data_IF_556019947237
#
_entry.id   IF_556019947237
#
_cell.length_a   1.000
_cell.length_b   1.000
_cell.length_c   1.000
_cell.angle_alpha   90.00
_cell.angle_beta   90.00
_cell.angle_gamma   90.00
#
_symmetry.space_group_name_H-M   'P 1'
#
loop_
_entity.id
_entity.type
_entity.pdbx_description
1 polymer ?
#
# COMPACT_ATOMS: atom_id res chain seq x y z
N UNK A 1 -3.48 -19.33 8.96
CA UNK A 1 -3.71 -17.58 7.81
C UNK A 1 -2.73 -18.24 6.26
N UNK A 2 -3.78 -17.48 5.66
CA UNK A 2 -3.29 -17.95 3.95
C UNK A 2 -2.86 -16.03 3.89
N UNK A 3 -2.31 -15.80 2.90
CA UNK A 3 -1.93 -14.10 2.31
C UNK A 3 -2.22 -14.49 0.42
N UNK A 4 -2.29 -13.74 0.29
CA UNK A 4 -2.52 -13.03 -1.27
C UNK A 4 -2.13 -12.08 -1.84
N UNK A 5 -1.61 -11.76 -3.04
CA UNK A 5 -1.39 -9.87 -3.66
C UNK A 5 -3.04 -9.84 -3.96
N UNK A 6 -3.34 -8.90 -3.11
CA UNK A 6 -5.14 -8.17 -3.19
C UNK A 6 -4.45 -7.05 -4.20
N UNK A 7 -3.67 -6.71 -4.76
CA UNK A 7 -3.01 -4.76 -5.31
C UNK A 7 -4.41 -4.13 -5.57
N UNK A 8 -5.06 -4.13 -6.20
CA UNK A 8 -6.19 -3.34 -6.73
C UNK A 8 -7.64 -3.77 -6.57
N UNK A 9 -8.27 -4.42 -5.48
CA UNK A 9 -8.98 -5.68 -5.57
C UNK A 9 -8.36 -6.94 -5.15
N UNK A 10 -9.60 -7.56 -5.50
CA UNK A 10 -8.72 -9.34 -5.45
C UNK A 10 -8.62 -10.01 -6.70
N UNK A 11 -6.99 -9.80 -7.19
CA UNK A 11 -6.68 -9.37 -8.07
C UNK A 11 -6.90 -10.53 -8.82
N UNK A 12 -6.51 -12.26 -7.96
CA UNK A 12 -6.50 -13.04 -8.74
C UNK A 12 -7.86 -13.85 -8.60
N UNK A 13 -8.72 -13.17 -8.17
CA UNK A 13 -10.26 -14.08 -8.13
C UNK A 13 -11.07 -13.80 -9.01
N UNK A 14 -11.80 -15.05 -9.72
CA UNK A 14 -12.29 -14.23 -11.39
C UNK A 14 -13.73 -13.84 -10.48
N UNK A 15 -14.18 -12.58 -11.52
CA UNK A 15 -15.49 -12.39 -10.93
C UNK A 15 -15.55 -11.25 -9.91
N UNK A 16 -14.48 -10.96 -9.41
CA UNK A 16 -14.06 -10.10 -8.30
C UNK A 16 -14.52 -8.39 -8.46
N UNK A 17 -14.36 -7.81 -7.80
CA UNK A 17 -13.78 -6.08 -8.33
C UNK A 17 -12.83 -5.99 -8.55
N UNK A 18 -12.08 -5.20 -9.90
CA UNK A 18 -11.06 -4.75 -10.04
C UNK A 18 -11.09 -3.22 -10.32
N UNK A 19 -10.43 -1.86 -9.18
CA UNK A 19 -10.45 -0.78 -9.37
C UNK A 19 -8.73 -0.54 -10.34
N UNK A 20 -8.58 0.46 -10.55
CA UNK A 20 -7.63 1.06 -11.28
C UNK A 20 -6.49 0.64 -9.95
N UNK A 21 -4.64 1.15 -10.94
CA UNK A 21 -3.50 0.14 -9.76
C UNK A 21 -3.47 2.12 -9.23
N UNK A 22 -2.95 1.31 -7.75
CA UNK A 22 -2.52 2.54 -6.75
C UNK A 22 -2.14 4.03 -7.56
N UNK A 23 -1.49 3.79 -8.77
CA UNK A 23 -0.80 4.91 -9.46
C UNK A 23 -2.06 5.93 -9.96
N UNK A 24 -2.95 4.94 -10.54
CA UNK A 24 -4.40 5.66 -11.05
C UNK A 24 -5.59 5.96 -10.22
N UNK A 25 -5.35 5.34 -8.87
CA UNK A 25 -6.09 5.77 -7.84
C UNK A 25 -5.38 7.10 -6.74
N UNK A 26 -4.30 7.41 -7.11
CA UNK A 26 -3.59 7.99 -6.44
C UNK A 26 -3.85 9.88 -7.49
N UNK A 27 -4.25 9.74 -8.54
CA UNK A 27 -4.76 10.77 -9.58
C UNK A 27 -5.97 11.39 -8.67
N UNK A 28 -6.74 10.42 -7.89
CA UNK A 28 -8.30 11.08 -7.30
C UNK A 28 -7.61 11.97 -6.15
N UNK A 29 -6.68 11.70 -5.54
CA UNK A 29 -6.24 12.81 -4.41
C UNK A 29 -7.53 12.68 -3.27
N UNK A 30 -8.44 11.75 -3.31
CA UNK A 30 -8.99 11.29 -2.31
C UNK A 30 -8.78 10.33 -1.21
N UNK A 31 -8.55 10.33 -0.33
CA UNK A 31 -8.49 8.89 0.72
C UNK A 31 -9.28 8.64 0.99
N UNK A 32 -10.87 9.31 0.70
CA UNK A 32 -12.04 8.40 1.70
C UNK A 32 -12.59 7.45 0.10
N UNK A 33 -12.20 8.22 -1.06
CA UNK A 33 -12.25 7.21 -1.84
C UNK A 33 -11.77 5.40 -1.54
N UNK A 34 -10.16 6.19 -1.41
CA UNK A 34 -9.32 4.76 -1.56
C UNK A 34 -9.34 3.97 -0.04
N UNK A 35 -10.31 4.59 1.18
CA UNK A 35 -10.36 3.65 2.29
C UNK A 35 -11.69 2.62 1.71
N UNK A 36 -12.77 3.45 0.84
CA UNK A 36 -13.84 2.91 0.77
C UNK A 36 -13.30 1.36 -0.72
N UNK A 37 -12.56 1.51 -1.68
CA UNK A 37 -11.85 0.84 -2.61
C UNK A 37 -11.15 -0.44 -1.45
N UNK A 38 -10.50 -0.21 -0.76
CA UNK A 38 -9.62 -1.17 0.19
C UNK A 38 -10.98 -1.73 1.21
N UNK A 39 -12.31 -1.23 1.58
CA UNK A 39 -13.04 -1.97 2.29
C UNK A 39 -13.57 -2.90 1.77
N UNK A 40 -14.46 -2.55 0.15
CA UNK A 40 -14.71 -3.20 -0.78
C UNK A 40 -13.78 -5.40 -1.19
N UNK A 41 -12.39 -4.16 -0.98
CA UNK A 41 -11.43 -5.58 -1.44
C UNK A 41 -11.53 -6.35 -0.30
N UNK A 42 -11.60 -6.15 1.16
CA UNK A 42 -11.21 -6.75 2.16
C UNK A 42 -12.37 -7.44 2.35
N UNK A 43 -14.00 -7.27 2.23
CA UNK A 43 -15.25 -8.17 1.90
C UNK A 43 -15.10 -8.95 1.16
N UNK A 44 -14.57 -8.49 -0.50
CA UNK A 44 -14.54 -9.87 -1.10
C UNK A 44 -13.44 -10.68 -0.84
N UNK A 45 -12.31 -10.36 -0.59
CA UNK A 45 -11.08 -11.63 -0.26
C UNK A 45 -11.38 -11.96 1.06
N UNK A 46 -12.22 -11.80 2.23
CA UNK A 46 -12.05 -12.62 3.32
C UNK A 46 -13.09 -13.39 3.42
N UNK A 47 -14.18 -13.39 2.53
CA UNK A 47 -15.29 -14.82 2.01
C UNK A 47 -14.41 -15.53 1.18
N UNK A 48 -13.25 -15.79 0.70
CA UNK A 48 -12.63 -16.78 -0.07
C UNK A 48 -11.89 -17.16 0.55
N UNK A 49 -11.44 -17.61 2.00
CA UNK A 49 -10.46 -17.90 3.32
C UNK A 49 -9.31 -17.65 3.24
N UNK A 50 -8.78 -16.23 2.30
CA UNK A 50 -7.93 -15.50 2.51
C UNK A 50 -7.76 -14.63 4.16
N UNK A 51 -6.69 -13.93 4.50
CA UNK A 51 -6.47 -13.44 5.89
C UNK A 51 -5.49 -12.07 5.56
N UNK A 52 -5.28 -11.66 4.42
CA UNK A 52 -3.91 -11.22 4.39
C UNK A 52 -3.86 -11.10 3.18
N UNK A 53 -3.43 -9.39 3.17
CA UNK A 53 -3.32 -9.24 1.52
C UNK A 53 -1.81 -8.33 2.09
N UNK A 54 -0.85 -8.72 0.64
CA UNK A 54 0.28 -7.98 0.34
C UNK A 54 0.04 -6.49 -0.15
N UNK A 55 -0.42 -5.97 0.44
CA UNK A 55 -0.89 -4.38 -0.27
C UNK A 55 -1.33 -2.95 1.06
N UNK A 56 -1.03 -2.00 1.20
CA UNK A 56 -0.66 -1.51 0.01
C UNK A 56 1.02 -1.14 -0.45
N UNK A 57 1.27 -0.74 -1.48
CA UNK A 57 2.37 -0.20 -1.91
C UNK A 57 2.93 0.96 -1.60
N UNK A 58 3.64 1.00 -0.75
CA UNK A 58 4.29 2.62 0.18
C UNK A 58 5.64 2.65 -0.90
N UNK A 59 6.36 2.06 -1.58
CA UNK A 59 7.15 2.53 -2.45
C UNK A 59 6.97 4.02 -3.31
N UNK A 60 8.42 4.52 -3.33
CA UNK A 60 7.65 5.81 -3.49
C UNK A 60 8.37 6.40 -5.52
N UNK A 61 7.91 6.94 -6.63
CA UNK A 61 7.90 6.55 -7.98
C UNK A 61 8.84 8.00 -8.64
N UNK A 62 10.05 7.44 -7.85
CA UNK A 62 11.82 8.73 -8.15
C UNK A 62 12.52 8.39 -9.11
N UNK A 63 12.81 7.15 -9.61
CA UNK A 63 12.78 6.96 -11.32
C UNK A 63 11.60 6.02 -11.87
N UNK A 64 11.10 6.90 -12.92
CA UNK A 64 10.19 6.31 -13.90
C UNK A 64 10.89 5.60 -14.63
N UNK A 65 12.06 4.78 -14.61
CA UNK A 65 12.42 3.40 -15.49
C UNK A 65 12.11 2.14 -14.57
N UNK A 66 11.81 2.13 -13.30
CA UNK A 66 11.40 1.34 -12.38
C UNK A 66 9.98 0.61 -13.04
N UNK A 67 9.84 -0.20 -13.06
CA UNK A 67 8.75 -1.35 -14.00
C UNK A 67 7.77 -1.41 -13.11
N UNK A 68 7.54 -0.71 -11.72
CA UNK A 68 6.68 -1.15 -10.72
C UNK A 68 5.96 0.48 -10.42
N UNK A 69 6.18 1.43 -11.29
CA UNK A 69 5.36 2.31 -11.42
C UNK A 69 4.22 2.81 -10.51
N UNK A 70 3.21 2.06 -11.41
CA UNK A 70 2.61 1.53 -11.33
C UNK A 70 1.81 1.26 -10.15
N UNK A 71 2.28 0.29 -9.13
CA UNK A 71 2.05 0.13 -8.00
C UNK A 71 2.20 0.79 -7.22
N UNK A 72 2.71 2.41 -7.54
CA UNK A 72 3.15 3.49 -6.19
C UNK A 72 1.86 4.20 -6.43
N UNK A 73 1.65 4.81 -5.12
CA UNK A 73 0.72 6.34 -5.05
C UNK A 73 1.56 7.77 -5.71
N UNK A 74 2.38 7.15 -6.41
CA UNK A 74 3.40 8.53 -7.14
C UNK A 74 4.52 8.65 -6.36
N UNK A 75 5.10 10.16 -7.00
CA UNK A 75 6.63 10.27 -5.98
C UNK A 75 6.57 11.64 -4.92
N UNK A 76 5.38 11.82 -4.24
CA UNK A 76 5.34 12.39 -2.76
C UNK A 76 5.20 11.68 -2.10
N UNK A 77 6.16 11.94 -1.00
CA UNK A 77 5.69 11.07 0.85
C UNK A 77 4.46 11.31 1.29
N UNK A 78 3.92 12.66 1.68
CA UNK A 78 3.18 12.89 1.75
C UNK A 78 1.82 12.21 1.62
N UNK A 79 1.33 12.38 0.31
CA UNK A 79 0.26 11.43 -0.60
C UNK A 79 0.39 10.16 -0.36
N UNK A 80 1.52 9.45 -0.52
CA UNK A 80 2.12 8.04 -0.30
C UNK A 80 1.16 7.77 0.93
N UNK A 81 1.88 8.35 2.08
CA UNK A 81 1.23 8.78 3.34
C UNK A 81 0.15 8.24 3.69
N UNK A 82 -0.73 9.68 3.27
CA UNK A 82 -2.26 10.01 3.40
C UNK A 82 -2.97 8.87 2.84
N UNK A 83 -2.73 8.25 1.54
CA UNK A 83 -3.51 7.10 0.87
C UNK A 83 -3.58 6.18 1.28
N UNK A 84 -1.73 5.65 1.66
CA UNK A 84 -1.63 4.42 1.84
C UNK A 84 -2.27 3.98 3.60
N UNK A 85 -2.83 5.11 4.28
CA UNK A 85 -3.19 5.35 5.38
C UNK A 85 -4.56 5.07 5.86
N UNK A 86 -5.05 5.47 4.61
CA UNK A 86 -6.79 5.06 4.09
C UNK A 86 -7.40 3.87 3.53
N UNK A 87 -6.12 3.20 2.68
CA UNK A 87 -6.11 1.55 2.03
C UNK A 87 -5.79 0.91 3.28
N UNK A 88 -5.06 0.92 4.58
CA UNK A 88 -4.78 0.48 5.42
C UNK A 88 -5.87 0.48 6.49
N UNK A 89 -6.70 1.25 6.88
CA UNK A 89 -7.87 1.84 7.40
C UNK A 89 -8.82 0.83 6.97
N UNK A 90 -9.22 0.76 5.52
CA UNK A 90 -10.24 0.20 4.75
C UNK A 90 -9.81 -1.04 4.58
N UNK A 91 -8.90 -1.74 4.62
CA UNK A 91 -8.91 -3.37 4.98
C UNK A 91 -8.68 -3.81 6.26
N UNK A 92 -8.56 -3.54 7.23
CA UNK A 92 -8.33 -3.88 8.64
C UNK A 92 -9.46 -3.81 9.66
N UNK A 93 -10.75 -2.61 8.32
CA UNK A 93 -12.20 -2.48 9.27
C UNK A 93 -11.54 -2.19 10.54
N UNK A 94 -12.43 -2.53 11.60
CA UNK A 94 -13.00 -2.02 12.91
C UNK A 94 -12.06 -2.79 13.95
N UNK A 95 -10.80 -3.68 13.41
CA UNK A 95 -9.86 -4.39 13.82
C UNK A 95 -9.80 -5.86 13.66
N UNK A 96 -9.28 -6.50 14.25
CA UNK A 96 -8.84 -8.33 14.07
C UNK A 96 -9.96 -8.70 14.49
N UNK A 97 -10.86 -8.62 15.02
CA UNK A 97 -12.26 -9.11 15.57
C UNK A 97 -13.27 -9.09 14.06
N UNK A 98 -12.66 -8.48 13.54
CA UNK A 98 -13.95 -8.17 11.91
C UNK A 98 -13.90 -9.03 11.26
N UNK A 99 -14.98 -10.06 11.18
CA UNK A 99 -14.62 -11.02 9.88
C UNK A 99 -14.75 -10.43 8.57
N UNK A 100 -15.30 -9.37 8.22
CA UNK A 100 -14.50 -9.01 7.20
C UNK A 100 -13.45 -7.74 6.80
N UNK A 101 -12.66 -7.86 7.18
CA UNK A 101 -11.29 -7.16 7.34
C UNK A 101 -10.22 -8.72 7.07
N UNK A 102 -9.24 -7.84 6.30
CA UNK A 102 -7.95 -8.63 6.57
C UNK A 102 -6.82 -7.93 6.59
N UNK A 103 -5.83 -8.77 7.09
CA UNK A 103 -4.25 -8.29 7.07
C UNK A 103 -3.73 -7.20 6.03
N UNK A 104 -3.30 -5.76 6.16
CA UNK A 104 -2.61 -4.95 5.67
C UNK A 104 -1.20 -5.05 5.35
N UNK A 105 -0.29 -5.36 4.71
CA UNK A 105 0.95 -5.32 4.43
C UNK A 105 1.42 -4.25 4.02
N UNK A 106 2.44 -3.46 4.55
CA UNK A 106 3.12 -2.14 4.20
C UNK A 106 4.44 -2.83 3.42
N UNK A 107 4.42 -2.48 1.87
CA UNK A 107 5.77 -3.31 1.30
C UNK A 107 6.24 -1.93 0.18
N UNK A 108 7.45 -2.02 -0.52
CA UNK A 108 8.59 -2.73 0.04
C UNK A 108 9.21 -2.36 1.36
N UNK A 109 9.09 -2.26 2.72
CA UNK A 109 10.16 -1.55 3.55
C UNK A 109 11.84 -2.01 3.15
N UNK A 110 12.67 -1.18 3.24
CA UNK A 110 12.06 0.30 2.24
C UNK A 110 13.41 0.46 1.21
N UNK A 111 13.07 1.51 0.48
CA UNK A 111 13.83 2.23 -0.85
C UNK A 111 14.35 1.18 -1.80
N UNK A 112 13.61 0.43 -2.34
CA UNK A 112 13.12 -0.59 -3.23
C UNK A 112 13.11 0.21 -4.40
N UNK A 113 12.43 1.28 -4.74
CA UNK A 113 11.89 2.00 -5.81
C UNK A 113 12.97 3.28 -6.12
N UNK A 114 14.34 2.92 -5.99
CA UNK A 114 15.28 3.99 -6.42
C UNK A 114 16.64 3.16 -6.06
N UNK A 115 16.53 2.35 -7.24
CA UNK A 115 17.92 1.35 -7.40
C UNK A 115 18.55 2.05 -8.50
N UNK A 116 19.87 1.59 -8.80
CA UNK A 116 20.66 1.80 -9.47
C UNK A 116 20.25 1.78 -11.12
N UNK A 117 19.63 2.57 -11.95
CA UNK A 117 19.36 3.21 -12.99
C UNK A 117 17.51 2.25 -12.97
N UNK A 118 16.77 2.34 -11.73
CA UNK A 118 15.68 2.03 -12.14
C UNK A 118 15.30 0.62 -12.44
N UNK A 119 16.26 -0.48 -11.91
CA UNK A 119 16.33 -1.52 -12.67
C UNK A 119 16.34 -2.69 -11.12
N UNK A 120 14.79 -3.18 -11.70
CA UNK A 120 14.49 -4.12 -10.21
C UNK A 120 15.61 -5.14 -9.59
N UNK A 121 15.16 -4.66 -7.93
CA UNK A 121 16.07 -5.22 -7.22
C UNK A 121 17.87 -4.70 -7.45
N UNK A 122 17.99 -3.86 -8.07
CA UNK A 122 19.47 -3.50 -8.51
C UNK A 122 19.75 -2.95 -6.83
N UNK A 123 21.63 -2.60 -6.68
CA UNK A 123 21.87 -1.99 -4.98
C UNK A 123 20.84 -0.62 -5.42
N UNK A 124 20.59 -0.20 -4.41
CA UNK A 124 20.24 0.98 -3.72
C UNK A 124 21.40 1.94 -2.78
N UNK A 125 21.99 2.86 -3.34
CA UNK A 125 22.49 4.05 -2.80
C UNK A 125 22.16 4.97 -1.82
N UNK A 126 21.41 4.41 -0.88
CA UNK A 126 20.30 5.45 -0.16
C UNK A 126 21.24 5.27 0.96
N UNK A 127 21.58 6.64 1.42
CA UNK A 127 22.15 7.01 3.01
C UNK A 127 21.12 6.84 3.98
N UNK A 128 21.44 7.23 5.26
CA UNK A 128 20.68 7.09 6.38
C UNK A 128 19.38 8.18 6.37
N UNK A 129 20.41 9.32 5.96
CA UNK A 129 19.69 10.49 5.47
C UNK A 129 18.72 10.72 4.53
N UNK A 130 19.14 10.14 3.26
CA UNK A 130 18.10 10.04 2.19
C UNK A 130 17.08 8.78 2.83
N UNK A 131 17.37 8.05 3.12
CA UNK A 131 16.49 6.80 3.46
C UNK A 131 15.07 7.94 4.69
N UNK A 132 15.71 8.81 6.22
CA UNK A 132 14.42 9.55 6.69
C UNK A 132 14.06 10.23 5.72
N UNK A 133 14.40 10.88 5.00
CA UNK A 133 13.87 12.12 3.96
C UNK A 133 13.18 12.11 3.07
N UNK A 134 12.77 10.55 2.31
CA UNK A 134 12.22 10.42 1.20
C UNK A 134 11.25 8.97 1.29
N UNK A 135 11.65 7.90 2.11
CA UNK A 135 11.04 6.74 2.10
C UNK A 135 10.56 6.37 3.44
N UNK A 136 11.33 7.04 4.08
CA UNK A 136 10.54 6.53 5.80
C UNK A 136 9.67 7.39 6.45
N UNK A 137 8.19 7.76 6.65
CA UNK A 137 7.21 8.85 6.73
C UNK A 137 8.06 9.56 7.79
N UNK A 138 7.70 10.61 8.06
CA UNK A 138 8.09 11.43 8.97
C UNK A 138 7.69 10.82 10.69
N UNK A 139 8.08 11.18 11.43
CA UNK A 139 7.79 10.22 12.68
C UNK A 139 6.49 10.37 13.43
N UNK A 140 5.55 11.51 12.41
CA UNK A 140 4.24 11.80 12.92
C UNK A 140 3.18 11.00 12.13
N UNK A 141 3.18 10.68 11.12
CA UNK A 141 3.01 9.62 9.63
C UNK A 141 2.86 8.28 9.53
N UNK A 142 3.79 7.51 10.34
CA UNK A 142 3.79 6.19 10.59
C UNK A 142 2.49 5.49 10.87
N UNK A 143 1.43 4.74 9.97
CA UNK A 143 0.52 3.81 10.27
C UNK A 143 0.50 2.97 11.32
N UNK A 144 1.68 2.37 11.84
CA UNK A 144 2.01 1.89 12.99
C UNK A 144 1.75 2.69 14.78
N UNK A 145 1.13 4.08 14.73
CA UNK A 145 0.93 4.32 15.52
C UNK A 145 -1.01 4.81 15.13
N UNK A 146 -1.64 4.33 14.08
CA UNK A 146 -3.20 4.41 14.09
C UNK A 146 -3.51 3.04 15.16
N UNK A 147 -2.75 2.14 15.08
CA UNK A 147 -3.12 0.97 15.85
C UNK A 147 -2.57 0.66 17.58
N UNK A 148 -2.21 1.68 17.87
CA UNK A 148 -2.12 1.99 19.02
C UNK A 148 -3.32 2.60 20.21
N UNK A 149 -3.89 1.90 20.78
CA UNK A 149 -5.16 2.30 22.21
C UNK A 149 -4.86 3.59 22.27
N UNK A 150 -4.96 4.81 22.85
CA UNK A 150 -4.99 5.78 23.96
C UNK A 150 -5.28 4.97 25.10
#
# INVERSE_FOLDING_TARGET
MVGEDCIHGHSFFSGATIFPTQLGMAASWDPALLEQVARVTAVEVSTTGIHWTFSPVLCIARDLRWGRVDETFGEDPHLIGELASAMVRGYQGEGLDDPTAILATAKHFAGYSETQGGRDATEADISRRKMTSWYLPPSSASPARAAAPS
#
